data_IF_682668001353
#
_entry.id   IF_682668001353
#
_cell.length_a   1.000
_cell.length_b   1.000
_cell.length_c   1.000
_cell.angle_alpha   90.00
_cell.angle_beta   90.00
_cell.angle_gamma   90.00
#
_symmetry.space_group_name_H-M   'P 1'
#
loop_
_entity.id
_entity.type
_entity.pdbx_description
1 polymer ?
#
# COMPACT_ATOMS: atom_id res chain seq x y z
N UNK A 1 -1.23 5.14 -13.41
CA UNK A 1 -1.76 3.55 -13.44
C UNK A 1 0.02 3.01 -13.02
N UNK A 2 1.10 3.52 -12.99
CA UNK A 2 2.68 3.02 -12.75
C UNK A 2 2.58 3.34 -11.09
N UNK A 3 2.05 4.13 -10.41
CA UNK A 3 2.25 4.38 -9.25
C UNK A 3 1.13 3.57 -8.04
N UNK A 4 0.00 2.97 -8.79
CA UNK A 4 -1.01 2.47 -7.86
C UNK A 4 -0.81 1.77 -6.97
N UNK A 5 -0.71 1.23 -5.53
CA UNK A 5 -0.16 -0.07 -5.31
C UNK A 5 -1.21 -1.20 -5.25
N UNK A 6 -2.21 -1.10 -5.74
CA UNK A 6 -3.39 -1.92 -5.60
C UNK A 6 -2.83 -3.05 -7.41
N UNK A 7 -2.29 -2.29 -8.10
CA UNK A 7 -2.48 -2.12 -9.45
C UNK A 7 -0.44 -3.53 -9.29
N UNK A 8 0.09 -2.39 -8.55
CA UNK A 8 1.48 -3.29 -8.13
C UNK A 8 1.88 -4.61 -7.39
N UNK A 9 0.41 -4.50 -6.04
CA UNK A 9 -0.22 -5.61 -6.16
C UNK A 9 -0.67 -6.82 -6.56
N UNK A 10 -1.57 -6.21 -7.37
CA UNK A 10 -2.30 -7.48 -8.22
C UNK A 10 -1.15 -8.35 -9.12
N UNK A 11 -0.15 -6.76 -9.89
CA UNK A 11 0.93 -7.62 -10.64
C UNK A 11 1.70 -8.91 -9.77
N UNK A 12 2.07 -8.39 -8.66
CA UNK A 12 3.00 -9.22 -8.26
C UNK A 12 2.88 -10.66 -7.70
N UNK A 13 1.13 -10.83 -7.46
CA UNK A 13 0.44 -12.07 -7.70
C UNK A 13 0.04 -12.51 -8.44
N UNK A 14 0.51 -12.41 -9.98
CA UNK A 14 0.22 -13.05 -11.33
C UNK A 14 1.92 -13.52 -11.26
N UNK A 15 2.36 -12.63 -11.09
CA UNK A 15 3.95 -13.07 -10.97
C UNK A 15 4.41 -14.01 -9.98
N UNK A 16 3.47 -14.53 -8.60
CA UNK A 16 3.71 -15.26 -8.16
C UNK A 16 3.13 -16.84 -8.64
N UNK A 17 2.12 -16.55 -9.22
CA UNK A 17 1.51 -16.98 -9.89
C UNK A 17 2.31 -17.99 -11.03
N UNK A 18 3.35 -17.03 -11.71
CA UNK A 18 3.73 -18.05 -12.48
C UNK A 18 4.79 -18.83 -12.31
N UNK A 19 5.60 -18.39 -11.28
CA UNK A 19 6.65 -18.95 -10.32
C UNK A 19 5.88 -20.84 -9.84
N UNK A 20 4.20 -20.52 -9.28
CA UNK A 20 3.47 -21.65 -8.96
C UNK A 20 3.27 -22.63 -9.92
N UNK A 21 3.29 -21.83 -10.66
CA UNK A 21 3.07 -23.06 -12.81
C UNK A 21 4.75 -24.02 -12.64
N UNK A 22 5.70 -22.96 -12.50
CA UNK A 22 7.04 -24.09 -12.78
C UNK A 22 7.44 -24.78 -11.09
N UNK A 23 6.84 -24.46 -10.18
CA UNK A 23 6.67 -25.48 -8.92
C UNK A 23 6.07 -26.52 -9.42
N UNK A 24 5.29 -26.16 -10.11
CA UNK A 24 3.95 -27.55 -10.24
C UNK A 24 4.69 -28.37 -11.58
N UNK A 25 5.47 -27.70 -12.16
CA UNK A 25 6.06 -28.08 -13.23
C UNK A 25 7.32 -29.25 -12.59
N UNK A 26 7.97 -28.53 -11.91
CA UNK A 26 9.19 -29.56 -11.69
C UNK A 26 8.58 -31.03 -10.38
N UNK A 27 7.94 -31.23 -10.31
CA UNK A 27 7.37 -32.24 -9.55
C UNK A 27 7.57 -33.68 -10.73
N UNK A 28 7.62 -33.48 -11.47
CA UNK A 28 8.07 -34.63 -12.98
C UNK A 28 9.87 -34.71 -12.84
N UNK A 29 10.45 -33.59 -12.65
CA UNK A 29 11.99 -33.68 -12.62
C UNK A 29 12.60 -34.48 -11.05
N UNK A 30 13.94 -34.93 -11.50
CA UNK A 30 14.23 -35.33 -10.47
C UNK A 30 15.01 -34.78 -9.35
N UNK A 31 14.58 -35.40 -8.07
CA UNK A 31 14.86 -34.14 -6.82
C UNK A 31 16.13 -34.98 -6.08
N UNK A 32 17.15 -34.45 -5.77
CA UNK A 32 18.63 -34.58 -4.76
C UNK A 32 18.23 -33.87 -3.55
N UNK A 33 18.30 -34.50 -2.76
CA UNK A 33 18.49 -34.25 -1.36
C UNK A 33 19.38 -34.43 -0.64
N UNK A 34 20.24 -34.05 0.18
CA UNK A 34 21.42 -34.45 0.65
C UNK A 34 21.00 -33.98 2.43
N UNK A 35 21.08 -35.17 3.15
CA UNK A 35 20.70 -35.28 4.47
C UNK A 35 21.78 -35.73 5.21
N UNK A 36 21.72 -35.25 6.64
CA UNK A 36 23.17 -35.42 7.87
C UNK A 36 22.22 -35.08 9.73
N UNK A 37 22.42 -36.02 10.03
CA UNK A 37 21.40 -36.77 11.64
C UNK A 37 22.48 -36.96 12.44
N UNK A 38 22.94 -36.80 13.65
CA UNK A 38 23.17 -37.06 14.46
C UNK A 38 21.83 -37.82 15.79
N UNK A 39 22.31 -38.79 15.32
CA UNK A 39 20.77 -39.77 16.89
C UNK A 39 21.91 -40.36 18.17
N UNK A 40 21.35 -39.42 19.65
CA UNK A 40 21.78 -40.04 20.43
C UNK A 40 20.68 -41.30 21.33
N UNK A 41 20.81 -42.43 21.87
CA UNK A 41 20.14 -43.08 22.21
C UNK A 41 20.37 -43.92 23.62
N UNK A 42 19.90 -43.25 24.43
CA UNK A 42 20.16 -43.71 26.24
C UNK A 42 19.17 -44.92 26.69
N UNK A 43 19.68 -45.97 26.75
CA UNK A 43 18.51 -47.19 27.26
C UNK A 43 18.04 -47.31 28.64
N UNK A 44 18.78 -46.01 29.30
CA UNK A 44 18.77 -46.46 30.98
C UNK A 44 18.52 -47.66 31.74
N UNK A 45 19.53 -48.54 31.36
CA UNK A 45 19.37 -50.26 32.04
C UNK A 45 18.49 -51.02 31.74
N UNK A 46 17.55 -50.48 30.65
CA UNK A 46 16.70 -51.72 30.19
C UNK A 46 17.26 -52.71 28.95
N UNK A 47 18.14 -52.17 28.40
CA UNK A 47 18.74 -53.58 27.50
C UNK A 47 18.79 -54.67 27.90
N UNK A 48 18.65 -55.58 27.93
CA UNK A 48 19.20 -56.53 27.41
C UNK A 48 19.32 -57.01 29.07
N UNK A 49 18.11 -56.78 29.62
CA UNK A 49 17.58 -56.80 30.98
C UNK A 49 18.35 -56.48 32.22
N UNK A 50 18.82 -55.67 32.44
CA UNK A 50 19.92 -54.92 33.20
C UNK A 50 21.12 -55.50 32.96
N UNK A 51 21.71 -56.38 31.97
CA UNK A 51 23.05 -56.87 32.07
C UNK A 51 24.19 -55.50 31.90
N UNK A 52 25.32 -55.37 32.97
CA UNK A 52 26.30 -54.72 33.08
C UNK A 52 27.13 -54.21 32.11
N UNK A 53 27.23 -55.53 31.36
CA UNK A 53 28.27 -55.58 30.36
C UNK A 53 28.09 -55.06 28.70
N UNK A 54 26.50 -54.79 28.79
CA UNK A 54 25.95 -54.16 27.38
C UNK A 54 26.02 -52.67 27.02
N UNK A 55 26.58 -52.39 26.13
CA UNK A 55 26.69 -50.97 26.51
C UNK A 55 25.14 -50.19 26.04
N UNK A 56 24.81 -49.21 26.89
CA UNK A 56 23.72 -48.44 26.95
C UNK A 56 23.74 -47.32 26.55
N UNK A 57 24.73 -46.94 25.90
CA UNK A 57 24.55 -46.01 24.81
C UNK A 57 24.93 -46.11 23.14
N UNK A 58 24.30 -45.53 22.88
CA UNK A 58 24.71 -45.48 20.95
C UNK A 58 24.18 -44.16 20.56
N UNK A 59 25.54 -44.23 19.92
CA UNK A 59 25.70 -42.54 19.36
C UNK A 59 25.65 -43.07 17.79
N UNK A 60 25.24 -42.77 16.75
CA UNK A 60 24.48 -43.10 15.66
C UNK A 60 25.03 -41.37 14.29
N UNK A 61 26.17 -41.23 13.76
CA UNK A 61 25.91 -40.14 13.00
C UNK A 61 25.70 -40.85 11.20
N UNK A 62 24.74 -40.09 10.81
CA UNK A 62 24.49 -40.56 9.81
C UNK A 62 24.30 -39.58 8.76
N UNK A 63 25.00 -39.89 7.34
CA UNK A 63 24.81 -38.65 5.96
C UNK A 63 24.58 -39.31 4.96
N UNK A 64 24.23 -38.91 4.31
CA UNK A 64 23.98 -39.73 2.87
C UNK A 64 23.19 -38.65 1.88
N UNK A 65 23.02 -38.92 0.69
CA UNK A 65 22.02 -38.08 -0.48
C UNK A 65 21.48 -39.26 -1.06
N UNK A 66 20.54 -38.87 -1.01
CA UNK A 66 18.74 -39.03 -1.58
C UNK A 66 18.30 -38.41 -3.42
N UNK A 67 18.75 -39.26 -4.05
CA UNK A 67 18.05 -39.14 -5.09
C UNK A 67 16.88 -40.02 -5.26
N UNK A 68 15.84 -39.09 -5.93
CA UNK A 68 14.69 -39.90 -6.18
C UNK A 68 13.98 -39.27 -7.51
N UNK A 69 13.24 -39.93 -8.37
CA UNK A 69 13.49 -39.83 -9.96
C UNK A 69 11.80 -40.65 -9.75
N UNK A 70 10.91 -39.98 -10.32
CA UNK A 70 9.26 -39.96 -10.33
C UNK A 70 9.33 -40.57 -11.85
N UNK A 71 9.14 -41.84 -12.07
CA UNK A 71 9.01 -42.77 -13.22
C UNK A 71 8.01 -42.82 -14.12
N UNK A 72 6.83 -42.70 -12.33
CA UNK A 72 5.50 -42.81 -13.82
C UNK A 72 4.51 -42.50 -12.28
N UNK A 73 3.91 -41.29 -12.65
CA UNK A 73 2.68 -40.99 -11.62
C UNK A 73 1.38 -40.27 -11.77
N UNK A 74 0.90 -41.49 -12.90
CA UNK A 74 -0.64 -41.58 -13.30
C UNK A 74 -0.89 -40.48 -13.86
N UNK A 75 -0.45 -39.23 -14.49
CA UNK A 75 -0.83 -37.98 -15.30
C UNK A 75 -1.22 -37.02 -14.08
N UNK A 76 -0.97 -37.60 -12.83
CA UNK A 76 -1.05 -36.18 -11.58
C UNK A 76 -0.11 -34.91 -11.96
N UNK A 77 1.22 -34.67 -12.00
CA UNK A 77 1.65 -33.63 -12.64
C UNK A 77 1.46 -32.94 -13.64
N UNK A 78 0.78 -33.50 -14.29
CA UNK A 78 0.33 -32.82 -15.54
C UNK A 78 -0.82 -31.95 -15.25
N UNK A 79 -1.82 -33.02 -14.35
CA UNK A 79 -3.09 -32.17 -14.00
C UNK A 79 -2.69 -30.96 -12.92
N UNK A 80 -1.93 -31.17 -12.10
CA UNK A 80 -1.64 -29.91 -11.45
C UNK A 80 -0.96 -29.02 -12.27
N UNK A 81 0.23 -29.05 -12.61
CA UNK A 81 0.16 -27.76 -13.59
C UNK A 81 -0.65 -27.57 -14.57
N UNK A 82 -1.82 -27.99 -15.42
CA UNK A 82 -3.04 -27.52 -16.09
C UNK A 82 -4.12 -26.77 -15.01
N UNK A 83 -3.92 -26.97 -13.41
CA UNK A 83 -4.36 -26.10 -12.69
C UNK A 83 -3.77 -25.37 -12.49
N UNK A 84 -2.37 -25.16 -12.46
CA UNK A 84 -1.24 -23.74 -11.59
C UNK A 84 -1.49 -22.94 -13.31
N UNK A 85 -1.68 -23.53 -14.34
CA UNK A 85 -2.10 -22.38 -15.63
C UNK A 85 -3.44 -21.92 -15.70
N UNK A 86 -4.33 -22.54 -15.10
CA UNK A 86 -5.64 -22.06 -15.33
C UNK A 86 -5.58 -20.84 -13.86
N UNK A 87 -4.69 -20.97 -12.79
CA UNK A 87 -5.17 -20.09 -11.38
C UNK A 87 -3.92 -18.95 -11.46
N UNK A 88 -3.00 -18.85 -12.67
CA UNK A 88 -2.02 -17.94 -13.39
C UNK A 88 -3.06 -17.33 -14.07
N UNK A 89 -3.98 -17.90 -15.06
CA UNK A 89 -4.23 -17.13 -16.02
C UNK A 89 -5.61 -16.11 -15.22
N UNK A 90 -6.43 -17.16 -14.40
CA UNK A 90 -7.16 -15.85 -13.22
C UNK A 90 -6.72 -15.02 -12.60
N UNK A 91 -5.15 -15.33 -12.55
CA UNK A 91 -4.37 -13.84 -11.50
C UNK A 91 -4.35 -12.68 -12.47
N UNK A 92 -3.71 -13.29 -14.11
CA UNK A 92 -3.79 -11.96 -15.02
C UNK A 92 -5.09 -11.76 -15.21
N UNK A 93 -6.27 -11.93 -15.23
CA UNK A 93 -7.65 -11.69 -15.19
C UNK A 93 -7.60 -10.24 -13.96
N UNK A 94 -7.02 -10.95 -12.72
CA UNK A 94 -7.38 -9.99 -11.97
C UNK A 94 -6.49 -8.68 -11.86
N UNK A 95 -5.55 -8.90 -12.35
CA UNK A 95 -4.76 -7.77 -12.85
C UNK A 95 -5.33 -6.56 -13.93
N UNK A 96 -6.03 -7.32 -14.75
CA UNK A 96 -6.75 -6.51 -16.21
C UNK A 96 -8.23 -6.12 -15.04
N UNK A 97 -8.82 -6.54 -14.27
CA UNK A 97 -9.85 -6.03 -13.48
C UNK A 97 -9.79 -5.04 -12.63
N UNK A 98 -8.45 -5.00 -11.87
CA UNK A 98 -7.92 -3.96 -11.05
C UNK A 98 -7.28 -2.76 -11.72
N UNK A 99 -7.01 -3.34 -12.48
CA UNK A 99 -6.20 -2.15 -13.68
C UNK A 99 -7.66 -1.06 -14.53
N UNK A 100 -8.53 -1.90 -14.94
CA UNK A 100 -10.12 -1.46 -15.24
C UNK A 100 -10.96 -0.71 -13.97
N UNK A 101 -10.60 -1.17 -13.07
CA UNK A 101 -11.20 -0.50 -11.64
C UNK A 101 -10.58 0.93 -10.95
N UNK A 102 -8.99 0.80 -11.07
CA UNK A 102 -8.72 1.95 -10.99
C UNK A 102 -8.52 3.10 -11.88
N UNK A 103 -8.56 2.93 -13.12
CA UNK A 103 -9.48 3.53 -14.42
C UNK A 103 -10.40 4.81 -14.33
N UNK A 104 -11.28 3.52 -13.39
CA UNK A 104 -12.83 3.73 -13.46
C UNK A 104 -13.03 4.95 -12.21
N UNK A 105 -12.42 4.42 -10.97
CA UNK A 105 -11.99 5.08 -9.88
C UNK A 105 -11.54 6.39 -9.90
N UNK A 106 -10.53 6.48 -10.99
CA UNK A 106 -9.39 7.82 -11.05
C UNK A 106 -10.92 8.73 -12.45
N UNK A 107 -11.51 8.16 -13.10
CA UNK A 107 -12.37 8.87 -13.83
C UNK A 107 -13.38 9.65 -12.79
N UNK A 108 -14.02 8.50 -11.99
CA UNK A 108 -15.15 8.90 -11.02
C UNK A 108 -14.16 10.27 -10.27
N UNK A 109 -13.42 10.06 -9.43
CA UNK A 109 -12.63 11.42 -8.90
C UNK A 109 -12.03 12.58 -9.72
N UNK A 110 -12.07 12.48 -10.74
CA UNK A 110 -11.74 13.37 -11.33
C UNK A 110 -13.38 14.10 -11.72
N UNK A 111 -14.14 13.33 -12.23
CA UNK A 111 -15.38 13.97 -12.69
C UNK A 111 -16.11 14.73 -11.23
N UNK A 112 -15.96 14.57 -9.84
CA UNK A 112 -16.33 14.80 -9.05
C UNK A 112 -15.43 16.14 -8.75
N UNK A 113 -14.01 15.80 -8.88
CA UNK A 113 -13.00 17.44 -8.95
C UNK A 113 -13.57 18.48 -9.41
N UNK A 114 -13.66 17.86 -10.34
CA UNK A 114 -14.60 18.91 -11.89
C UNK A 114 -15.89 20.06 -11.61
N UNK A 115 -16.56 18.59 -11.27
CA UNK A 115 -18.20 19.27 -10.29
C UNK A 115 -17.94 20.14 -9.53
N UNK A 116 -17.13 19.92 -8.46
CA UNK A 116 -16.91 20.71 -7.18
C UNK A 116 -16.34 22.06 -7.71
N UNK A 117 -15.35 22.72 -8.72
CA UNK A 117 -14.96 23.86 -9.33
C UNK A 117 -15.78 24.75 -9.83
N UNK A 118 -17.03 23.73 -10.72
CA UNK A 118 -17.86 24.22 -11.14
C UNK A 118 -19.50 25.00 -9.94
N UNK A 119 -19.13 24.36 -8.63
CA UNK A 119 -19.98 24.64 -7.73
C UNK A 119 -19.40 25.93 -7.21
N UNK A 120 -18.02 26.24 -6.44
CA UNK A 120 -17.40 27.30 -6.33
C UNK A 120 -17.47 28.59 -6.87
N UNK A 121 -17.37 28.81 -8.53
CA UNK A 121 -17.91 29.22 -9.68
C UNK A 121 -19.55 29.53 -9.00
N UNK A 122 -20.08 29.02 -9.62
CA UNK A 122 -21.52 29.58 -9.15
C UNK A 122 -22.00 29.75 -7.67
N UNK A 123 -20.95 29.12 -6.39
CA UNK A 123 -20.92 29.94 -5.10
C UNK A 123 -19.93 31.15 -5.45
N UNK A 124 -19.66 31.90 -6.08
CA UNK A 124 -19.03 33.44 -6.37
C UNK A 124 -19.72 33.78 -6.88
N UNK A 125 -20.42 33.94 -7.75
CA UNK A 125 -21.76 34.26 -8.42
C UNK A 125 -22.94 34.44 -7.16
N UNK A 126 -22.76 33.79 -6.36
CA UNK A 126 -24.56 33.54 -5.54
C UNK A 126 -23.56 34.81 -4.60
N UNK A 127 -22.11 34.74 -4.12
CA UNK A 127 -22.00 35.62 -3.03
C UNK A 127 -21.98 37.23 -3.73
N UNK A 128 -21.32 37.24 -4.94
CA UNK A 128 -21.43 38.69 -5.76
C UNK A 128 -22.55 39.04 -6.42
N UNK A 129 -23.86 38.32 -6.14
CA UNK A 129 -25.26 38.65 -6.36
C UNK A 129 -25.56 39.39 -5.07
N UNK A 130 -25.24 38.84 -3.85
CA UNK A 130 -25.88 39.13 -2.77
C UNK A 130 -25.30 40.28 -2.17
N UNK A 131 -23.76 40.69 -2.36
CA UNK A 131 -22.76 41.53 -1.97
C UNK A 131 -23.90 42.49 -3.00
N UNK A 132 -24.33 42.82 -3.93
CA UNK A 132 -25.04 43.88 -4.69
C UNK A 132 -26.75 44.29 -4.52
N UNK A 133 -26.96 42.72 -3.61
CA UNK A 133 -28.81 42.77 -3.17
C UNK A 133 -28.62 43.81 -2.00
N UNK A 134 -27.18 43.55 -1.15
CA UNK A 134 -27.25 44.34 0.46
C UNK A 134 -26.79 45.33 0.02
N UNK A 135 -26.37 46.10 -0.95
CA UNK A 135 -25.89 47.73 -1.64
C UNK A 135 -27.15 48.13 -1.68
N UNK A 136 -27.90 47.59 -3.10
CA UNK A 136 -29.48 47.92 -2.94
C UNK A 136 -29.92 48.47 -2.16
N UNK A 137 -30.23 47.16 -0.78
CA UNK A 137 -30.98 47.45 0.15
C UNK A 137 -30.65 48.64 1.01
N UNK A 138 -29.19 48.22 1.45
CA UNK A 138 -28.75 49.49 2.01
C UNK A 138 -29.05 50.59 1.69
N UNK A 139 -28.46 51.13 0.37
CA UNK A 139 -28.82 52.57 -0.14
C UNK A 139 -30.53 52.56 -0.50
N UNK A 140 -31.40 51.78 -0.59
CA UNK A 140 -33.11 52.02 -0.16
C UNK A 140 -33.48 52.42 1.04
N UNK A 141 -32.27 52.11 2.02
CA UNK A 141 -32.52 51.77 3.91
C UNK A 141 -32.41 53.80 4.22
N UNK A 142 -31.36 54.27 3.66
CA UNK A 142 -30.82 55.57 3.80
C UNK A 142 -31.43 56.75 3.53
N UNK A 143 -32.37 56.11 2.30
CA UNK A 143 -33.39 57.12 1.91
C UNK A 143 -35.03 56.54 2.38
N UNK A 144 -34.84 55.84 3.41
CA UNK A 144 -36.16 55.30 4.16
C UNK A 144 -37.05 54.62 3.72
N UNK A 145 -37.00 54.22 2.44
CA UNK A 145 -37.87 53.41 2.01
C UNK A 145 -38.04 51.86 2.14
N UNK A 146 -37.05 51.46 3.07
CA UNK A 146 -36.60 49.97 3.58
C UNK A 146 -36.32 50.09 5.06
N UNK A 147 -37.02 48.68 5.64
CA UNK A 147 -36.38 48.80 7.12
C UNK A 147 -35.19 48.38 7.36
N UNK A 148 -34.67 48.91 8.87
CA UNK A 148 -33.33 47.83 9.48
C UNK A 148 -33.49 46.46 9.04
N UNK A 149 -34.60 46.02 9.44
CA UNK A 149 -34.73 44.57 8.70
C UNK A 149 -34.21 43.79 8.11
N UNK A 150 -34.94 44.77 6.95
CA UNK A 150 -34.08 44.27 5.61
C UNK A 150 -32.83 44.04 5.47
N UNK A 151 -32.45 45.14 5.56
CA UNK A 151 -30.68 45.43 6.04
C UNK A 151 -30.36 43.94 6.49
N UNK A 152 -30.39 43.84 7.88
CA UNK A 152 -30.07 42.59 8.88
C UNK A 152 -30.54 41.03 7.62
N UNK A 153 -31.50 41.14 7.69
CA UNK A 153 -31.71 39.86 6.15
C UNK A 153 -31.24 39.63 5.34
N UNK A 154 -30.51 40.90 4.36
CA UNK A 154 -29.53 41.12 3.24
C UNK A 154 -28.27 40.28 3.64
N UNK A 155 -28.08 40.96 4.64
CA UNK A 155 -26.52 40.55 5.82
C UNK A 155 -26.55 38.87 6.25
N UNK A 156 -27.91 38.53 6.43
CA UNK A 156 -27.60 37.38 6.90
C UNK A 156 -27.77 36.43 5.46
N UNK A 157 -28.16 36.75 4.32
CA UNK A 157 -28.24 35.86 3.03
C UNK A 157 -26.67 35.75 2.46
N UNK A 158 -26.12 37.32 2.39
CA UNK A 158 -24.81 37.64 2.15
C UNK A 158 -23.66 36.26 2.89
N UNK A 159 -24.10 36.37 4.16
CA UNK A 159 -23.18 35.21 5.44
C UNK A 159 -23.21 34.18 5.10
N UNK A 160 -24.81 33.77 4.20
CA UNK A 160 -25.14 32.28 3.63
C UNK A 160 -24.24 31.98 2.86
N UNK A 161 -24.37 33.30 1.87
CA UNK A 161 -23.71 32.99 0.92
C UNK A 161 -22.35 32.32 0.57
N UNK A 162 -21.06 33.71 1.29
CA UNK A 162 -20.00 33.14 1.93
C UNK A 162 -20.04 31.99 2.67
N UNK A 163 -20.66 31.44 3.36
CA UNK A 163 -20.27 30.36 4.02
C UNK A 163 -20.69 28.74 3.44
N UNK A 164 -21.34 29.17 2.09
CA UNK A 164 -21.20 28.13 1.17
C UNK A 164 -20.49 27.95 0.15
N UNK A 165 -19.48 29.37 -0.33
CA UNK A 165 -18.43 29.58 -0.66
C UNK A 165 -17.12 28.71 0.03
N UNK A 166 -17.20 29.22 1.18
CA UNK A 166 -16.02 28.29 1.93
C UNK A 166 -16.05 26.76 2.26
N UNK A 167 -17.26 26.23 2.04
CA UNK A 167 -17.62 25.04 2.01
C UNK A 167 -17.70 24.74 0.79
N UNK A 168 -18.50 24.84 -0.37
CA UNK A 168 -17.31 24.24 -1.92
C UNK A 168 -15.88 24.45 -1.70
N UNK A 169 -15.46 25.15 -1.53
CA UNK A 169 -14.01 25.25 -1.60
C UNK A 169 -13.17 24.40 -1.05
N UNK A 170 -13.75 24.18 0.57
CA UNK A 170 -13.15 23.05 1.27
C UNK A 170 -13.38 21.76 0.52
N UNK A 171 -14.72 21.53 0.04
CA UNK A 171 -14.98 20.34 -0.95
C UNK A 171 -14.06 20.16 -1.88
N UNK A 172 -14.12 20.93 -2.57
CA UNK A 172 -13.09 20.81 -3.73
C UNK A 172 -11.86 20.45 -3.44
N UNK A 173 -11.06 21.29 -2.41
CA UNK A 173 -9.79 20.13 -1.74
C UNK A 173 -9.78 19.04 -1.74
N UNK A 174 -11.31 18.58 -0.74
CA UNK A 174 -10.78 17.11 -0.50
C UNK A 174 -11.58 16.82 -1.39
N UNK A 175 -11.80 16.71 -2.43
CA UNK A 175 -12.12 15.90 -3.98
C UNK A 175 -10.73 15.74 -4.35
N UNK A 176 -9.82 16.99 -4.35
CA UNK A 176 -8.59 17.09 -4.94
C UNK A 176 -7.77 15.97 -4.23
N UNK A 177 -7.86 16.07 -3.07
CA UNK A 177 -6.80 14.61 -2.43
C UNK A 177 -7.74 13.23 -2.91
N UNK A 178 -8.80 13.10 -3.22
CA UNK A 178 -9.52 12.21 -3.38
C UNK A 178 -9.05 11.30 -4.99
N UNK A 179 -8.83 12.41 -5.84
CA UNK A 179 -7.90 12.56 -6.94
C UNK A 179 -6.49 12.05 -6.57
N UNK A 180 -5.98 12.59 -5.82
CA UNK A 180 -4.60 11.95 -5.79
C UNK A 180 -4.07 10.55 -5.57
N UNK A 181 -5.28 10.42 -4.41
CA UNK A 181 -4.99 9.27 -3.64
C UNK A 181 -5.98 8.15 -4.93
N UNK A 182 -6.58 7.80 -5.70
CA UNK A 182 -7.35 7.39 -6.79
C UNK A 182 -5.73 7.46 -7.87
N UNK A 183 -5.04 8.19 -7.92
CA UNK A 183 -4.08 8.02 -8.76
C UNK A 183 -2.86 6.83 -8.28
N UNK A 184 -2.88 6.58 -6.68
CA UNK A 184 -1.65 6.21 -5.80
C UNK A 184 -0.74 7.38 -5.28
N UNK A 185 -0.81 8.68 -5.41
CA UNK A 185 -0.15 9.67 -5.40
C UNK A 185 -0.59 10.66 -4.05
N UNK A 186 -0.90 9.80 -3.24
CA UNK A 186 -1.39 10.14 -2.14
C UNK A 186 -0.94 9.85 -0.79
N UNK A 187 0.22 8.76 -1.44
CA UNK A 187 1.12 8.41 0.07
C UNK A 187 2.17 9.52 0.59
N UNK A 188 2.44 9.39 1.85
CA UNK A 188 2.81 10.24 2.97
C UNK A 188 4.06 10.76 1.89
N UNK A 189 4.99 9.86 1.13
CA UNK A 189 5.99 10.06 0.61
C UNK A 189 6.09 11.52 -0.35
N UNK A 190 4.81 11.60 -1.16
CA UNK A 190 4.19 12.22 -2.02
C UNK A 190 3.44 13.56 -1.57
N UNK A 191 2.74 13.55 -0.16
CA UNK A 191 2.38 14.82 0.73
C UNK A 191 3.47 15.22 1.18
N UNK A 192 4.89 15.17 1.11
CA UNK A 192 6.02 15.63 2.06
C UNK A 192 5.43 15.70 3.52
N UNK A 193 4.75 14.74 3.98
CA UNK A 193 4.18 14.80 5.41
C UNK A 193 5.24 14.89 6.26
N UNK A 194 6.21 15.67 6.77
CA UNK A 194 6.72 15.43 7.92
C UNK A 194 6.50 14.10 8.57
N UNK A 195 7.56 13.41 8.29
CA UNK A 195 6.80 11.75 9.08
C UNK A 195 7.40 10.33 9.28
N UNK A 196 8.94 10.90 9.41
CA UNK A 196 9.66 9.72 9.49
C UNK A 196 10.01 9.19 8.30
N UNK A 197 11.48 8.24 8.40
CA UNK A 197 11.50 7.27 7.51
C UNK A 197 10.37 6.44 7.21
N UNK A 198 9.97 6.06 5.88
CA UNK A 198 8.63 5.42 5.02
C UNK A 198 9.36 4.08 5.28
N UNK A 199 8.03 2.96 5.31
CA UNK A 199 8.74 1.43 5.12
C UNK A 199 9.06 1.03 4.09
N UNK A 200 9.99 0.64 3.60
CA UNK A 200 10.49 0.08 2.39
C UNK A 200 10.82 -1.27 1.94
N UNK A 201 10.15 -1.87 1.00
CA UNK A 201 9.61 -2.97 1.09
C UNK A 201 10.56 -3.73 0.50
N UNK A 202 11.33 -3.17 -0.43
CA UNK A 202 12.64 -3.84 -1.15
C UNK A 202 13.79 -4.08 -0.58
N UNK A 203 13.89 -3.36 0.43
CA UNK A 203 15.69 -3.29 1.76
C UNK A 203 15.57 -5.26 2.16
N UNK A 204 14.32 -5.62 1.95
CA UNK A 204 14.72 -6.69 2.50
C UNK A 204 14.59 -7.76 1.67
N UNK A 205 14.28 -7.34 0.38
CA UNK A 205 14.72 -8.20 -0.97
C UNK A 205 16.14 -8.02 -1.63
N UNK A 206 16.49 -7.01 -1.38
CA UNK A 206 17.43 -6.86 -1.90
C UNK A 206 19.01 -7.40 -0.84
N UNK A 207 18.43 -7.42 0.49
CA UNK A 207 19.17 -8.06 1.41
C UNK A 207 19.52 -9.67 0.74
N UNK A 208 18.66 -9.94 0.65
CA UNK A 208 18.97 -11.61 0.16
C UNK A 208 18.73 -12.55 -0.91
N UNK A 209 18.25 -11.63 -2.09
CA UNK A 209 18.20 -11.92 -3.60
C UNK A 209 19.65 -12.48 -3.56
N UNK A 210 21.42 -11.81 -3.43
CA UNK A 210 22.38 -12.49 -3.80
C UNK A 210 22.71 -13.52 -2.97
N UNK A 211 22.10 -13.91 -1.47
CA UNK A 211 22.64 -14.75 -0.29
C UNK A 211 22.12 -16.31 -1.39
N UNK A 212 23.73 -16.92 -1.59
CA UNK A 212 23.61 -17.96 -1.47
C UNK A 212 23.12 -18.97 -0.25
N UNK A 213 23.24 -18.51 0.84
CA UNK A 213 24.02 -19.47 1.99
C UNK A 213 23.06 -18.16 2.76
N UNK A 214 22.34 -19.16 3.96
CA UNK A 214 21.35 -18.61 5.24
C UNK A 214 22.29 -18.69 6.27
N UNK A 215 23.44 -19.04 6.38
CA UNK A 215 23.98 -18.63 7.48
C UNK A 215 25.11 -17.22 7.73
N UNK A 216 25.02 -16.88 6.44
CA UNK A 216 25.63 -15.23 6.31
C UNK A 216 24.97 -14.41 6.74
N UNK A 217 24.73 -14.38 8.05
CA UNK A 217 23.84 -13.69 9.46
C UNK A 217 23.91 -12.38 8.85
N UNK A 218 22.60 -11.35 8.43
CA UNK A 218 22.57 -10.11 8.77
C UNK A 218 23.11 -9.53 9.95
N UNK A 219 23.70 -8.69 9.89
CA UNK A 219 24.08 -7.68 11.38
C UNK A 219 22.80 -7.58 12.29
N UNK A 220 22.05 -8.27 13.40
CA UNK A 220 21.31 -8.25 14.71
C UNK A 220 20.54 -6.64 13.77
N UNK A 221 18.79 -7.32 13.37
CA UNK A 221 17.90 -6.28 13.25
C UNK A 221 18.18 -5.12 14.25
N UNK A 222 18.37 -4.23 14.45
CA UNK A 222 18.13 -2.97 14.92
C UNK A 222 16.74 -2.49 15.10
N UNK A 223 16.15 -2.51 16.32
CA UNK A 223 14.68 -2.02 16.24
C UNK A 223 14.92 -0.60 16.54
N UNK A 224 14.45 0.32 15.21
CA UNK A 224 13.82 1.29 14.89
C UNK A 224 12.55 1.78 15.57
N UNK A 225 12.35 2.25 16.61
CA UNK A 225 11.42 2.90 17.53
C UNK A 225 10.87 4.27 16.90
N UNK A 226 9.69 3.93 16.21
CA UNK A 226 9.07 5.19 15.82
C UNK A 226 8.20 5.94 17.21
N UNK A 227 9.62 6.59 18.04
CA UNK A 227 8.97 7.24 19.38
C UNK A 227 8.24 8.88 19.18
N UNK A 228 7.49 8.73 19.25
CA UNK A 228 7.02 10.21 18.66
C UNK A 228 7.71 11.44 19.87
N UNK A 229 8.13 11.42 20.48
CA UNK A 229 8.86 11.74 21.27
C UNK A 229 10.18 12.63 20.55
N UNK A 230 10.57 11.94 19.38
CA UNK A 230 11.93 12.18 18.15
C UNK A 230 11.24 12.79 17.48
N UNK A 231 9.90 12.62 16.94
CA UNK A 231 9.27 13.66 16.18
C UNK A 231 8.92 15.05 16.37
N UNK A 232 9.64 16.39 15.92
CA UNK A 232 9.21 17.60 16.17
C UNK A 232 7.74 17.62 16.04
N UNK A 233 7.30 19.06 17.18
CA UNK A 233 5.78 19.40 16.86
C UNK A 233 6.11 20.63 15.55
N UNK A 234 4.95 19.93 14.76
CA UNK A 234 4.45 20.74 13.26
C UNK A 234 4.55 21.81 13.89
N UNK A 235 5.24 22.96 13.40
CA UNK A 235 5.31 24.04 13.11
C UNK A 235 4.97 24.58 11.97
N UNK A 236 3.70 26.17 12.34
CA UNK A 236 3.80 26.99 11.10
C UNK A 236 4.68 27.32 9.65
N UNK A 237 5.90 27.45 10.63
CA UNK A 237 6.81 28.33 9.84
C UNK A 237 7.32 26.90 7.95
N UNK A 238 7.21 27.36 7.19
CA UNK A 238 7.28 26.46 6.17
C UNK A 238 9.39 27.22 6.27
N UNK A 239 10.30 25.95 6.33
CA UNK A 239 11.43 26.47 6.26
C UNK A 239 11.74 26.28 4.66
N UNK A 240 12.72 28.08 4.31
CA UNK A 240 13.46 27.89 3.03
C UNK A 240 14.08 26.84 2.51
N UNK A 241 13.97 25.69 3.41
CA UNK A 241 15.53 25.12 3.32
C UNK A 241 15.09 23.87 1.65
N UNK A 242 14.04 23.98 0.98
CA UNK A 242 13.45 23.18 -0.19
C UNK A 242 14.09 23.97 -0.98
N UNK A 243 14.84 25.36 -0.88
CA UNK A 243 15.09 25.66 -2.19
C UNK A 243 16.62 25.45 -2.53
N UNK A 244 17.28 24.83 -1.89
CA UNK A 244 18.99 24.60 -2.22
C UNK A 244 19.12 23.20 -3.10
N UNK A 245 17.77 22.25 -3.72
CA UNK A 245 18.76 21.66 -5.03
C UNK A 245 18.31 21.28 -6.47
N UNK A 246 18.00 22.56 -6.67
CA UNK A 246 17.99 22.63 -8.16
C UNK A 246 19.79 23.12 -8.56
N UNK A 247 19.96 21.95 -9.28
CA UNK A 247 20.97 22.13 -10.09
C UNK A 247 20.89 23.20 -11.50
N UNK A 248 21.32 24.30 -11.58
CA UNK A 248 21.32 24.92 -12.76
C UNK A 248 23.04 24.95 -13.28
N UNK A 249 23.56 25.23 -14.55
CA UNK A 249 23.11 25.23 -15.95
C UNK A 249 22.40 23.98 -16.56
#
# INVERSE_FOLDING_TARGET
LEENPDLIAARERAQAAGFDVEVAGSGRLPSVSLFAGLDYSDYFGTLGGGNPTLSQTETTASAGVRFSVPIFQGGLPAARQRQAVARESAALEQVIAAEREVIASVRAAYSSYYASQAVIESSQAAVEAAELSLEGVRAENSIGNRSILDVLNAEQELLRARSLLVTARRNAYVAGFALLAAMGKAEARDLALEGGALYDPIVNYERVDGRFWDWDRDPDPVAQSTRTVDIPAANADISDSAAASIPQP
#
